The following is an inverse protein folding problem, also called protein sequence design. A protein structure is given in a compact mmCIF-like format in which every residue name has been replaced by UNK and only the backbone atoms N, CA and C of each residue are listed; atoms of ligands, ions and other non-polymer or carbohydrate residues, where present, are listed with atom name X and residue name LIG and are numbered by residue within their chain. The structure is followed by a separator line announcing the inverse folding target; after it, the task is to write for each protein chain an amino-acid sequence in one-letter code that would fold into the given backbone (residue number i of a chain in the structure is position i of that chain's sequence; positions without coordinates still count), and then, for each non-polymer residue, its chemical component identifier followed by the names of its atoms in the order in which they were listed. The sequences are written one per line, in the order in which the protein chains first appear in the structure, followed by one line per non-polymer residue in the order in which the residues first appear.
data_IF_199630900884
#
_entry.id   IF_199630900884
#
_cell.length_a   1.000
_cell.length_b   1.000
_cell.length_c   1.000
_cell.angle_alpha   90.00
_cell.angle_beta   90.00
_cell.angle_gamma   90.00
#
_symmetry.space_group_name_H-M   'P 1'
#
loop_
_entity.id
_entity.type
_entity.pdbx_description
1 polymer ?
#
# COMPACT_ATOMS: atom_id res chain seq x y z
N UNK A 1 -0.46 -13.66 3.83
CA UNK A 1 -0.67 -11.92 4.54
C UNK A 1 0.02 -12.40 6.05
N UNK A 2 1.13 -11.37 6.26
CA UNK A 2 1.51 -11.22 7.38
C UNK A 2 1.20 -10.11 8.05
N UNK A 3 1.24 -9.56 9.53
CA UNK A 3 1.01 -8.34 10.24
C UNK A 3 2.20 -8.23 10.99
N UNK A 4 2.74 -7.19 10.93
CA UNK A 4 4.32 -6.71 11.89
C UNK A 4 3.37 -5.56 12.83
N UNK A 5 3.12 -5.72 13.99
CA UNK A 5 2.68 -4.80 15.26
C UNK A 5 4.14 -4.45 15.96
N UNK A 6 4.11 -3.39 16.51
CA UNK A 6 4.96 -2.98 17.22
C UNK A 6 4.61 -1.44 17.97
N UNK A 7 5.07 -1.07 19.14
CA UNK A 7 4.85 0.37 19.75
C UNK A 7 5.17 1.16 18.86
N UNK A 8 5.03 2.59 19.30
CA UNK A 8 5.84 3.95 18.31
C UNK A 8 6.82 3.67 18.99
N UNK A 9 8.10 3.93 17.79
CA UNK A 9 9.27 4.12 17.71
C UNK A 9 10.15 2.62 17.14
N UNK A 10 9.54 1.71 17.23
CA UNK A 10 10.23 0.38 17.23
C UNK A 10 11.16 0.53 15.74
N UNK A 11 10.73 1.18 14.70
CA UNK A 11 11.20 1.36 13.62
C UNK A 11 11.10 0.43 12.24
N UNK A 12 9.42 0.29 12.41
CA UNK A 12 8.55 -0.49 11.57
C UNK A 12 8.35 -0.16 10.26
N UNK A 13 8.18 1.33 9.96
CA UNK A 13 8.22 2.05 8.99
C UNK A 13 9.90 2.00 8.00
N UNK A 14 11.13 1.86 9.05
CA UNK A 14 12.26 1.18 8.63
C UNK A 14 12.44 -0.04 7.69
N UNK A 15 12.04 -1.00 8.95
CA UNK A 15 11.58 -2.77 8.11
C UNK A 15 10.74 -2.49 7.00
N UNK A 16 9.64 -1.87 6.88
CA UNK A 16 9.15 -1.72 5.71
C UNK A 16 9.60 -1.35 4.27
N UNK A 17 10.62 0.07 4.39
CA UNK A 17 11.27 0.78 3.87
C UNK A 17 12.28 -0.70 3.11
N UNK A 18 12.90 -1.32 4.34
CA UNK A 18 14.05 -2.12 3.98
C UNK A 18 13.59 -3.45 3.09
N UNK A 19 12.28 -3.91 2.93
CA UNK A 19 11.90 -5.26 2.61
C UNK A 19 11.35 -4.61 1.16
N UNK A 20 10.85 -3.32 0.94
CA UNK A 20 10.44 -2.77 -0.47
C UNK A 20 11.65 -2.78 -1.41
N UNK A 21 12.57 -2.00 -1.02
CA UNK A 21 13.84 -1.93 -1.46
C UNK A 21 14.52 -3.54 -1.70
N UNK A 22 14.48 -4.66 -1.04
CA UNK A 22 15.19 -5.79 -1.10
C UNK A 22 14.18 -6.43 -2.14
N UNK A 23 13.14 -6.04 -2.56
CA UNK A 23 11.98 -6.93 -3.10
C UNK A 23 12.01 -5.83 -4.71
N UNK A 24 12.34 -4.46 -5.11
CA UNK A 24 12.62 -3.85 -5.70
C UNK A 24 14.20 -4.20 -6.09
N UNK A 25 15.19 -4.10 -5.87
CA UNK A 25 16.79 -4.53 -6.33
C UNK A 25 16.41 -5.99 -7.26
N UNK A 26 15.56 -6.87 -6.70
CA UNK A 26 15.41 -8.01 -7.58
C UNK A 26 14.57 -7.44 -9.34
N UNK A 27 14.71 -6.54 -8.97
CA UNK A 27 13.48 -6.06 -10.34
C UNK A 27 12.47 -6.24 -10.46
N UNK A 28 11.66 -7.00 -9.21
CA UNK A 28 9.99 -7.27 -8.76
C UNK A 28 9.54 -5.80 -9.00
N UNK A 29 8.13 -5.73 -8.50
CA UNK A 29 7.23 -4.96 -8.21
C UNK A 29 6.87 -5.11 -6.95
N UNK A 30 6.90 -3.87 -5.75
CA UNK A 30 6.37 -3.67 -4.92
C UNK A 30 5.88 -2.18 -5.08
N UNK A 31 4.62 -2.22 -3.69
CA UNK A 31 3.67 -1.33 -3.75
C UNK A 31 4.32 -1.10 -1.92
N UNK A 32 3.80 0.08 -1.95
CA UNK A 32 3.78 0.99 -0.57
C UNK A 32 2.32 1.61 -0.56
N UNK A 33 2.05 0.87 0.17
CA UNK A 33 0.53 2.24 0.81
C UNK A 33 0.22 2.73 2.27
N UNK A 34 -0.34 3.20 2.28
CA UNK A 34 -0.80 3.61 4.00
C UNK A 34 -2.34 4.17 3.96
N UNK A 35 -3.29 4.16 5.04
CA UNK A 35 -4.84 4.87 5.35
C UNK A 35 -4.23 6.57 5.33
N UNK A 36 -3.15 7.21 5.56
CA UNK A 36 -2.64 8.54 5.92
C UNK A 36 -1.85 8.87 4.67
N UNK A 37 -1.96 9.94 4.37
CA UNK A 37 -1.07 10.83 3.34
C UNK A 37 0.34 10.72 4.07
N UNK A 38 0.77 11.35 5.59
CA UNK A 38 1.45 11.48 6.20
C UNK A 38 1.95 10.31 5.83
N UNK A 39 2.06 8.95 6.31
CA UNK A 39 2.31 7.87 6.47
C UNK A 39 3.05 7.14 5.38
N UNK A 40 2.24 7.42 4.34
CA UNK A 40 2.21 7.45 2.53
C UNK A 40 3.75 7.78 2.43
N UNK A 41 3.94 8.97 2.79
CA UNK A 41 5.58 9.77 3.03
C UNK A 41 6.49 9.08 3.51
N UNK A 42 6.52 8.54 4.27
CA UNK A 42 7.31 8.07 5.37
C UNK A 42 7.91 6.43 4.52
N UNK A 43 7.25 6.18 3.30
CA UNK A 43 7.49 4.42 2.81
C UNK A 43 8.06 5.09 1.41
N UNK A 44 9.12 4.09 0.75
CA UNK A 44 9.58 4.52 -0.46
C UNK A 44 8.66 4.61 -1.95
N UNK A 45 8.51 5.39 -2.31
CA UNK A 45 7.21 5.63 -3.31
C UNK A 45 6.20 5.05 -2.90
N UNK A 46 5.78 5.54 -1.71
CA UNK A 46 4.12 5.00 -0.81
C UNK A 46 3.03 6.39 -1.30
N UNK A 47 1.96 5.61 -1.55
CA UNK A 47 0.90 6.30 -1.85
C UNK A 47 -0.39 5.97 -0.70
N UNK A 48 -1.36 6.93 -0.54
CA UNK A 48 -2.70 6.73 0.06
C UNK A 48 -3.40 5.44 -0.49
N UNK A 49 -3.94 4.24 0.23
CA UNK A 49 -4.60 3.04 -0.22
C UNK A 49 -5.91 3.72 -1.25
N UNK A 50 -6.22 5.19 -1.25
CA UNK A 50 -7.20 5.60 -1.69
C UNK A 50 -7.00 5.95 -3.08
N UNK A 51 -5.33 6.53 -3.42
CA UNK A 51 -5.02 7.21 -4.43
C UNK A 51 -3.93 5.72 -5.29
N UNK A 52 -4.12 4.38 -4.52
CA UNK A 52 -3.29 3.66 -5.36
C UNK A 52 -3.88 2.50 -6.01
N UNK A 53 -5.36 2.34 -5.55
CA UNK A 53 -6.61 1.26 -5.46
C UNK A 53 -7.48 1.90 -6.24
N UNK A 54 -7.60 3.32 -6.52
CA UNK A 54 -8.49 4.09 -6.51
C UNK A 54 -10.07 4.26 -5.98
N UNK A 55 -9.89 3.47 -4.79
CA UNK A 55 -10.86 3.37 -3.75
C UNK A 55 -11.61 4.72 -3.39
N UNK A 56 -12.91 4.94 -3.74
CA UNK A 56 -14.09 5.64 -3.37
C UNK A 56 -13.50 6.84 -2.45
N UNK A 57 -13.81 7.72 -2.16
CA UNK A 57 -13.72 8.65 -0.38
C UNK A 57 -15.01 8.07 -0.24
N UNK A 58 -16.00 8.08 -0.63
CA UNK A 58 -17.59 7.77 0.01
C UNK A 58 -18.01 6.22 -0.43
N UNK A 59 -18.03 5.59 0.36
CA UNK A 59 -18.30 4.37 -0.18
C UNK A 59 -19.98 4.12 0.32
N UNK A 60 -20.51 3.49 -0.73
CA UNK A 60 -21.98 2.86 -0.73
C UNK A 60 -21.79 1.32 -0.78
N UNK A 61 -23.05 0.71 -0.70
CA UNK A 61 -23.39 -0.51 -1.01
C UNK A 61 -22.43 -1.35 -1.99
N UNK A 62 -22.65 -0.43 -3.33
CA UNK A 62 -22.33 -1.11 -4.82
C UNK A 62 -20.58 -0.19 -5.02
N UNK A 63 -19.51 0.69 -4.44
CA UNK A 63 -18.94 0.50 -4.34
C UNK A 63 -18.12 0.28 -4.98
N UNK A 64 -17.53 0.30 -5.69
CA UNK A 64 -16.12 -0.68 -6.44
C UNK A 64 -14.66 0.53 -6.35
N UNK A 65 -13.83 -0.17 -6.14
CA UNK A 65 -12.04 0.27 -7.02
C UNK A 65 -12.38 0.43 -8.52
N UNK A 66 -12.36 2.00 -8.95
CA UNK A 66 -12.51 1.95 -10.22
C UNK A 66 -11.09 1.72 -10.94
N UNK A 67 -11.06 0.87 -11.34
CA UNK A 67 -9.88 0.37 -12.04
C UNK A 67 -10.08 -0.68 -13.41
N UNK A 68 -9.90 -0.28 -14.24
CA UNK A 68 -10.02 -1.27 -15.35
C UNK A 68 -9.24 -2.09 -15.37
N UNK A 69 -9.98 -2.98 -16.25
CA UNK A 69 -8.94 -4.52 -16.54
C UNK A 69 -7.71 -4.44 -17.23
N UNK A 70 -8.15 -3.47 -17.92
CA UNK A 70 -7.17 -3.02 -19.00
C UNK A 70 -5.83 -2.13 -18.86
N UNK A 71 -6.27 -1.40 -17.82
CA UNK A 71 -5.33 0.04 -17.15
C UNK A 71 -3.99 -0.82 -16.74
N UNK A 72 -3.18 0.14 -16.97
CA UNK A 72 -1.43 0.32 -16.44
C UNK A 72 -1.75 0.08 -14.74
N UNK A 73 -2.80 0.34 -13.94
CA UNK A 73 -2.70 -0.27 -12.57
C UNK A 73 -2.81 -1.50 -12.25
N UNK A 74 -4.10 -2.05 -13.19
CA UNK A 74 -4.32 -3.56 -13.22
C UNK A 74 -3.13 -4.31 -13.26
N UNK A 75 -2.46 -3.94 -14.14
CA UNK A 75 -1.38 -5.31 -14.72
C UNK A 75 -0.05 -4.60 -13.90
N UNK A 76 0.29 -3.05 -12.74
CA UNK A 76 0.99 -2.95 -11.58
C UNK A 76 0.38 -3.84 -10.82
N UNK A 77 -1.11 -3.97 -10.59
CA UNK A 77 -1.09 -4.66 -9.18
C UNK A 77 -0.69 -6.32 -9.89
N UNK A 78 -1.51 -6.67 -11.18
CA UNK A 78 -1.11 -8.12 -11.42
C UNK A 78 0.53 -8.70 -10.89
N UNK A 79 1.26 -8.02 -11.23
CA UNK A 79 2.92 -7.66 -11.50
C UNK A 79 3.79 -7.42 -10.03
N UNK A 80 3.14 -7.09 -9.10
CA UNK A 80 3.44 -6.73 -7.84
C UNK A 80 3.35 -8.22 -7.00
N UNK A 81 4.73 -8.39 -6.62
CA UNK A 81 5.16 -9.30 -5.65
C UNK A 81 4.97 -9.35 -4.32
N UNK A 82 4.75 -7.45 -3.78
CA UNK A 82 4.65 -7.13 -2.42
C UNK A 82 3.54 -6.33 -2.33
N UNK A 83 2.74 -5.88 -1.43
CA UNK A 83 1.89 -4.77 -1.09
C UNK A 83 2.46 -4.52 0.38
N UNK A 84 3.06 -3.48 0.82
CA UNK A 84 3.03 -3.15 2.17
C UNK A 84 1.88 -2.32 2.54
N UNK A 85 1.12 -2.25 3.46
CA UNK A 85 -0.21 -1.21 4.25
C UNK A 85 0.16 -0.74 5.54
N UNK A 86 0.79 0.42 5.60
CA UNK A 86 1.31 1.28 6.84
C UNK A 86 -0.23 1.47 7.63
N UNK A 87 -0.71 1.74 8.80
CA UNK A 87 -1.58 2.09 9.50
C UNK A 87 -2.44 1.73 8.87
N UNK A 88 -2.86 0.38 8.69
CA UNK A 88 -3.73 -0.94 8.29
C UNK A 88 -5.10 -0.21 9.73
N UNK A 89 -4.54 -0.43 10.73
CA UNK A 89 -5.44 -0.76 12.12
C UNK A 89 -6.28 1.05 11.84
N UNK A 90 -6.07 2.13 11.12
CA UNK A 90 -6.66 2.97 10.88
C UNK A 90 -8.34 3.12 9.88
N UNK A 91 -8.23 1.81 9.11
CA UNK A 91 -8.92 1.40 8.21
C UNK A 91 -10.50 1.10 9.82
N UNK A 92 -11.71 2.48 8.80
CA UNK A 92 -12.53 2.31 9.84
C UNK A 92 -13.47 1.31 9.36
N UNK A 93 -14.22 0.29 10.44
CA UNK A 93 -14.74 -0.64 10.47
C UNK A 93 -15.97 -0.60 9.50
#
# INVERSE_FOLDING_TARGET
LFFIDGPGGTGKTFVFNALLCHVRRQGKFSLAVATSGIAALLLDGGRTAHSRFKIPLEIHYNSMCSIPVNSQIANLLRATKLIIWDEASMISK
#
